data_IF_644732557214
#
_entry.id   IF_644732557214
#
_cell.length_a   1.000
_cell.length_b   1.000
_cell.length_c   1.000
_cell.angle_alpha   90.00
_cell.angle_beta   90.00
_cell.angle_gamma   90.00
#
_symmetry.space_group_name_H-M   'P 1'
#
loop_
_entity.id
_entity.type
_entity.pdbx_description
1 polymer ?
#
# COMPACT_ATOMS: atom_id res chain seq x y z
N UNK A 1 -0.40 17.38 -7.74
CA UNK A 1 -0.73 18.23 -6.76
C UNK A 1 -1.68 17.87 -6.12
N UNK A 2 -2.77 17.65 -5.86
CA UNK A 2 -3.55 17.46 -4.91
C UNK A 2 -3.07 16.54 -2.96
N UNK A 3 -2.49 15.86 -3.27
CA UNK A 3 -1.68 15.04 -2.48
C UNK A 3 -0.28 15.80 -1.91
N UNK A 4 0.22 16.45 -2.76
CA UNK A 4 1.50 17.11 -2.00
C UNK A 4 0.89 18.26 -1.26
N UNK A 5 -0.07 19.25 -1.08
CA UNK A 5 -0.71 20.11 -0.80
C UNK A 5 -1.02 19.28 1.11
N UNK A 6 -1.13 17.99 1.06
CA UNK A 6 -1.94 17.55 1.77
C UNK A 6 -0.64 17.25 2.95
N UNK A 7 0.33 16.84 2.61
CA UNK A 7 1.91 16.26 2.87
C UNK A 7 3.03 17.74 2.91
N UNK A 8 2.79 18.90 2.64
CA UNK A 8 3.70 19.68 2.47
C UNK A 8 3.99 20.57 4.05
N UNK A 9 2.95 20.90 4.76
CA UNK A 9 2.99 21.37 5.97
C UNK A 9 4.13 20.21 6.76
N UNK A 10 3.46 18.98 6.83
CA UNK A 10 4.58 18.07 7.41
C UNK A 10 5.86 18.14 7.08
N UNK A 11 5.75 18.17 5.73
CA UNK A 11 7.09 17.97 5.22
C UNK A 11 8.43 19.10 5.70
N UNK A 12 7.70 20.29 6.20
CA UNK A 12 8.17 21.52 5.91
C UNK A 12 8.32 20.93 8.05
N UNK A 13 7.61 20.80 9.02
CA UNK A 13 7.56 20.66 10.36
C UNK A 13 8.40 19.73 10.80
N UNK A 14 7.98 18.27 10.07
CA UNK A 14 8.07 16.72 10.78
C UNK A 14 9.68 15.35 10.29
N UNK A 15 9.87 15.90 8.99
CA UNK A 15 10.93 15.47 8.39
C UNK A 15 12.35 15.59 8.67
N UNK A 16 12.39 14.10 9.42
CA UNK A 16 13.54 14.11 9.65
C UNK A 16 14.75 13.53 9.04
N UNK A 17 15.43 14.34 8.34
CA UNK A 17 16.44 14.08 7.16
C UNK A 17 17.80 12.89 7.80
N UNK A 18 17.79 12.01 6.87
CA UNK A 18 19.03 11.35 6.92
C UNK A 18 20.04 11.72 6.99
N UNK A 19 21.08 12.02 7.65
CA UNK A 19 22.71 12.51 7.26
C UNK A 19 23.72 11.44 7.45
N UNK A 20 25.01 11.34 7.35
CA UNK A 20 25.51 10.84 7.47
C UNK A 20 26.78 10.89 8.70
N UNK A 21 26.36 11.60 9.68
CA UNK A 21 26.79 12.33 10.78
C UNK A 21 27.36 11.31 11.92
N UNK A 22 27.35 9.87 12.11
CA UNK A 22 27.68 9.09 12.89
C UNK A 22 28.96 8.34 12.47
N UNK A 23 30.04 9.11 12.06
CA UNK A 23 31.68 8.55 11.89
C UNK A 23 32.96 9.21 12.16
N UNK A 24 33.86 9.38 12.89
CA UNK A 24 34.97 9.34 12.83
C UNK A 24 35.42 10.97 11.96
N UNK A 25 36.33 11.53 13.55
CA UNK A 25 37.24 12.56 12.87
C UNK A 25 37.37 13.83 11.94
N UNK A 26 37.60 14.81 12.45
CA UNK A 26 37.52 16.20 11.73
C UNK A 26 39.15 16.24 10.75
N UNK A 27 39.12 17.11 9.25
CA UNK A 27 40.14 17.43 9.12
C UNK A 27 39.50 19.07 7.63
N UNK A 28 40.16 19.66 7.89
CA UNK A 28 40.10 20.85 7.20
C UNK A 28 40.47 21.08 5.63
N UNK A 29 39.10 20.92 4.70
CA UNK A 29 40.26 21.77 3.43
C UNK A 29 38.85 22.37 2.93
N UNK A 30 39.32 23.44 2.27
CA UNK A 30 38.58 24.36 0.84
C UNK A 30 37.28 24.10 1.16
N UNK A 31 36.88 25.89 0.52
CA UNK A 31 35.51 26.22 0.39
C UNK A 31 34.76 25.91 -1.33
N UNK A 32 33.87 24.69 -1.16
CA UNK A 32 33.29 24.57 -2.62
C UNK A 32 32.00 25.27 -2.27
N UNK A 33 31.52 25.94 -3.23
CA UNK A 33 29.71 26.58 -2.73
C UNK A 33 28.77 25.09 -2.80
N UNK A 34 27.84 24.42 -1.70
CA UNK A 34 26.96 23.75 -2.01
C UNK A 34 25.58 24.00 -2.70
N UNK A 35 25.52 24.39 -3.87
CA UNK A 35 24.63 24.78 -4.94
C UNK A 35 23.77 23.41 -5.41
N UNK A 36 23.19 23.00 -5.15
CA UNK A 36 21.80 23.58 -4.71
C UNK A 36 21.28 22.62 -3.74
N UNK A 37 20.45 22.37 -2.52
CA UNK A 37 19.51 22.36 -1.99
C UNK A 37 18.32 21.93 -2.73
N UNK A 38 17.65 20.77 -3.12
CA UNK A 38 16.52 20.18 -4.40
C UNK A 38 15.57 20.72 -3.30
N UNK A 39 14.61 21.50 -3.71
CA UNK A 39 13.31 21.97 -2.84
C UNK A 39 12.53 20.58 -2.38
N UNK A 40 11.53 20.61 -1.13
CA UNK A 40 10.84 19.32 -1.10
C UNK A 40 9.79 18.97 -1.92
N UNK A 41 9.65 19.29 -3.37
CA UNK A 41 8.58 18.93 -3.83
C UNK A 41 9.69 18.25 -4.91
N UNK A 42 10.83 18.60 -5.13
CA UNK A 42 11.92 17.76 -6.33
C UNK A 42 12.58 17.30 -6.04
N UNK A 43 12.14 16.88 -4.64
CA UNK A 43 12.78 15.90 -3.61
C UNK A 43 11.58 14.82 -3.48
N UNK A 44 10.53 15.33 -3.59
CA UNK A 44 9.29 14.23 -3.82
C UNK A 44 8.97 13.44 -4.97
N UNK A 45 9.08 14.60 -6.27
CA UNK A 45 9.18 13.92 -7.82
C UNK A 45 10.34 12.95 -8.05
N UNK A 46 11.81 13.01 -7.16
CA UNK A 46 12.67 12.26 -7.08
C UNK A 46 12.13 10.86 -6.37
N UNK A 47 11.53 10.95 -5.58
CA UNK A 47 10.64 9.77 -4.90
C UNK A 47 10.05 8.80 -5.59
N UNK A 48 8.93 9.49 -6.42
CA UNK A 48 7.88 9.46 -7.39
C UNK A 48 8.50 8.87 -8.38
N UNK A 49 9.35 9.08 -8.87
CA UNK A 49 10.04 8.39 -9.94
C UNK A 49 11.02 7.16 -10.03
N UNK A 50 11.41 7.16 -8.84
CA UNK A 50 12.14 6.13 -8.19
C UNK A 50 10.97 4.99 -7.60
N UNK A 51 10.03 5.05 -7.14
CA UNK A 51 8.94 4.26 -6.86
C UNK A 51 8.31 3.33 -8.07
N UNK A 52 7.66 4.93 -8.73
CA UNK A 52 6.43 4.52 -9.61
C UNK A 52 7.27 3.88 -11.26
N UNK A 53 8.39 4.01 -11.38
CA UNK A 53 9.28 3.55 -12.84
C UNK A 53 10.21 3.10 -12.13
N UNK A 54 10.61 3.02 -11.23
CA UNK A 54 12.01 2.23 -10.81
C UNK A 54 13.58 2.74 -11.73
N UNK A 55 13.62 3.96 -11.50
CA UNK A 55 14.84 4.41 -12.43
C UNK A 55 15.75 3.72 -10.86
N UNK A 56 17.02 3.48 -11.35
CA UNK A 56 18.16 3.81 -10.15
C UNK A 56 18.67 4.91 -9.37
N UNK A 57 19.20 5.02 -8.31
CA UNK A 57 19.66 6.27 -7.28
C UNK A 57 21.02 6.95 -8.70
N UNK A 58 21.57 6.36 -9.48
CA UNK A 58 22.34 6.88 -10.69
C UNK A 58 21.78 7.99 -11.48
N UNK A 59 20.58 7.23 -12.57
CA UNK A 59 20.31 7.89 -13.30
C UNK A 59 19.17 9.11 -12.69
N UNK A 60 18.56 9.30 -11.17
CA UNK A 60 18.15 10.05 -11.29
C UNK A 60 19.00 10.83 -10.44
N UNK A 61 19.92 10.75 -10.12
CA UNK A 61 21.38 11.84 -9.69
C UNK A 61 21.76 12.81 -10.87
N UNK A 62 21.88 11.94 -11.96
CA UNK A 62 21.96 12.25 -12.88
C UNK A 62 20.98 13.52 -13.82
N UNK A 63 19.62 12.89 -13.46
CA UNK A 63 18.31 13.42 -13.56
C UNK A 63 18.26 14.79 -13.29
N UNK A 64 18.53 15.04 -11.58
CA UNK A 64 18.30 15.92 -10.99
C UNK A 64 19.81 16.72 -10.50
N UNK A 65 20.87 16.32 -11.31
CA UNK A 65 21.94 17.04 -11.05
C UNK A 65 22.54 17.25 -9.40
N UNK A 66 22.58 16.13 -9.02
CA UNK A 66 22.97 15.55 -8.04
C UNK A 66 23.77 15.04 -7.67
N UNK A 67 24.32 14.48 -6.25
CA UNK A 67 25.18 13.76 -6.21
C UNK A 67 24.41 12.45 -5.88
N UNK A 68 24.94 11.18 -6.41
CA UNK A 68 24.32 9.66 -6.34
C UNK A 68 24.28 9.53 -4.51
N UNK A 69 25.09 9.37 -3.64
CA UNK A 69 24.53 9.36 -2.53
C UNK A 69 23.69 10.80 -1.94
N UNK A 70 23.49 11.47 -2.20
CA UNK A 70 22.29 12.67 -2.03
C UNK A 70 20.90 11.81 -2.35
N UNK A 71 20.66 11.32 -3.94
CA UNK A 71 19.51 10.63 -4.44
C UNK A 71 19.25 9.68 -3.48
N UNK A 72 20.06 8.80 -2.88
CA UNK A 72 19.79 7.78 -2.01
C UNK A 72 19.38 8.16 -0.82
N UNK A 73 20.15 9.66 -0.34
CA UNK A 73 18.93 9.59 1.04
C UNK A 73 18.03 10.33 0.76
N UNK A 74 17.73 11.08 -0.36
CA UNK A 74 16.67 11.58 -0.35
C UNK A 74 15.31 10.92 -0.50
N UNK A 75 15.73 9.35 -1.17
CA UNK A 75 15.12 8.39 -1.33
C UNK A 75 14.66 7.57 -0.11
N UNK A 76 15.45 7.11 1.05
CA UNK A 76 15.81 6.64 2.16
C UNK A 76 14.92 7.44 3.27
N UNK A 77 14.45 8.58 2.73
CA UNK A 77 14.53 10.19 3.90
C UNK A 77 12.68 10.03 3.18
N UNK A 78 12.50 10.31 2.24
CA UNK A 78 10.96 10.42 2.01
C UNK A 78 10.58 8.61 2.40
N UNK A 79 11.11 7.57 1.67
CA UNK A 79 10.24 5.96 2.55
C UNK A 79 9.73 6.31 4.06
N UNK A 80 10.91 6.58 4.68
CA UNK A 80 10.70 6.43 6.22
C UNK A 80 9.91 7.86 6.85
N UNK A 81 10.08 8.71 6.14
CA UNK A 81 8.91 9.64 6.55
C UNK A 81 7.28 9.34 6.04
N UNK A 82 7.13 9.00 4.86
CA UNK A 82 6.12 8.83 3.92
C UNK A 82 5.18 6.96 4.97
N UNK A 83 6.61 6.21 5.25
CA UNK A 83 5.92 5.46 6.11
C UNK A 83 5.41 5.63 7.58
N UNK A 84 6.38 6.55 8.16
CA UNK A 84 5.93 6.78 9.65
C UNK A 84 4.75 7.84 9.16
N UNK A 85 4.31 8.75 8.39
CA UNK A 85 3.43 9.79 8.06
C UNK A 85 2.08 9.21 8.05
N UNK A 86 1.76 8.38 6.74
CA UNK A 86 0.77 7.45 6.44
C UNK A 86 0.73 5.85 7.38
N UNK A 87 1.94 5.38 7.57
CA UNK A 87 1.30 4.63 9.32
C UNK A 87 0.67 4.71 10.19
N UNK A 88 1.28 6.31 10.60
CA UNK A 88 0.30 6.99 11.75
C UNK A 88 -1.00 7.89 11.78
N UNK A 89 -1.39 7.51 10.39
CA UNK A 89 -2.79 8.00 9.92
C UNK A 89 -3.07 6.26 10.68
N UNK A 90 -4.65 6.54 11.04
CA UNK A 90 -5.16 5.32 11.91
C UNK A 90 -5.92 4.91 10.65
N UNK A 91 -5.43 4.19 9.57
CA UNK A 91 -5.86 3.60 8.19
C UNK A 91 -7.44 2.55 8.55
N UNK A 92 -7.35 1.88 9.78
CA UNK A 92 -8.37 1.48 10.16
C UNK A 92 -9.56 2.30 10.71
N UNK A 93 -10.36 2.59 9.37
CA UNK A 93 -11.41 3.16 9.30
C UNK A 93 -12.67 2.53 10.48
N UNK A 94 -12.91 3.11 11.29
CA UNK A 94 -13.93 2.76 12.20
C UNK A 94 -15.12 2.11 11.76
N UNK A 95 -15.50 1.01 11.87
CA UNK A 95 -17.26 0.55 11.17
C UNK A 95 -18.40 1.48 11.05
N UNK A 96 -18.38 2.58 12.22
CA UNK A 96 -19.46 3.78 11.74
C UNK A 96 -19.08 4.34 10.34
N UNK A 97 -18.09 5.34 10.47
CA UNK A 97 -17.22 5.71 9.07
C UNK A 97 -17.52 5.08 7.71
N UNK A 98 -17.03 3.25 7.85
CA UNK A 98 -17.44 2.50 6.91
C UNK A 98 -18.67 2.72 6.63
N UNK A 99 -19.97 2.28 7.37
CA UNK A 99 -21.08 2.58 7.20
C UNK A 99 -21.41 3.86 6.21
N UNK A 100 -21.05 4.38 7.04
CA UNK A 100 -21.54 5.92 6.38
C UNK A 100 -20.79 6.39 5.12
N UNK A 101 -20.08 5.93 4.68
CA UNK A 101 -19.15 6.28 3.35
C UNK A 101 -19.30 4.89 2.52
N UNK A 102 -20.46 3.94 2.81
CA UNK A 102 -20.87 2.69 2.22
C UNK A 102 -21.10 2.65 0.73
N UNK A 103 -20.37 2.28 -0.69
CA UNK A 103 -21.52 2.51 -1.85
C UNK A 103 -22.72 1.78 -1.94
N UNK A 104 -24.01 2.19 -2.38
CA UNK A 104 -25.15 1.81 -2.36
C UNK A 104 -25.02 0.39 -2.68
N UNK A 105 -23.97 -0.31 -3.86
CA UNK A 105 -23.99 -1.14 -4.64
C UNK A 105 -23.23 -2.65 -3.26
N UNK A 106 -22.89 -1.89 -2.16
CA UNK A 106 -22.27 -2.42 -1.08
C UNK A 106 -22.73 -2.96 0.09
N UNK A 107 -24.23 -2.44 -0.41
CA UNK A 107 -25.53 -2.05 1.13
C UNK A 107 -25.61 -3.65 1.89
N UNK A 108 -25.16 -4.46 1.28
CA UNK A 108 -25.50 -5.63 1.88
C UNK A 108 -24.50 -6.57 2.15
N UNK A 109 -23.42 -5.88 2.52
CA UNK A 109 -21.88 -5.89 2.85
C UNK A 109 -21.41 -5.22 3.48
N UNK A 110 -22.48 -4.45 4.32
CA UNK A 110 -22.04 -3.36 5.44
C UNK A 110 -20.73 -3.41 6.66
N UNK A 111 -20.86 -4.10 7.18
CA UNK A 111 -19.70 -5.08 8.20
C UNK A 111 -18.37 -5.44 7.50
N UNK A 112 -18.38 -5.30 6.38
CA UNK A 112 -17.10 -6.14 5.32
C UNK A 112 -15.49 -4.77 5.50
N UNK A 113 -14.40 -6.10 5.58
CA UNK A 113 -13.38 -5.14 5.11
C UNK A 113 -12.65 -6.02 3.99
N UNK A 114 -12.13 -6.33 2.93
CA UNK A 114 -12.20 -6.69 2.06
C UNK A 114 -10.49 -7.31 1.89
N UNK A 115 -10.39 -8.64 1.89
CA UNK A 115 -8.51 -8.32 2.19
C UNK A 115 -8.08 -8.79 1.01
N UNK A 116 -6.94 -8.42 0.63
CA UNK A 116 -6.45 -8.42 -0.67
C UNK A 116 -4.78 -8.74 -0.63
N UNK A 117 -4.48 -9.69 -1.48
CA UNK A 117 -3.24 -10.33 -1.87
C UNK A 117 -2.53 -9.87 -2.61
N UNK A 118 -0.91 -9.67 -2.44
CA UNK A 118 -0.13 -9.33 -3.43
C UNK A 118 1.36 -10.23 -3.38
N UNK A 119 1.45 -10.85 -4.59
CA UNK A 119 2.66 -12.04 -5.10
C UNK A 119 3.34 -10.98 -5.48
N UNK A 120 5.18 -10.50 -4.95
CA UNK A 120 6.34 -10.30 -5.73
C UNK A 120 7.14 -11.06 -6.04
N UNK A 121 7.58 -10.61 -7.34
CA UNK A 121 8.72 -11.99 -7.93
C UNK A 121 10.13 -11.11 -7.69
N UNK A 122 11.12 -12.05 -7.23
CA UNK A 122 12.33 -12.18 -8.01
C UNK A 122 12.86 -13.72 -7.38
N UNK A 123 14.37 -13.93 -7.63
CA UNK A 123 14.36 -15.83 -7.00
C UNK A 123 13.95 -15.83 -5.85
N UNK A 124 13.57 -15.17 -5.16
CA UNK A 124 12.85 -15.21 -3.57
C UNK A 124 11.87 -14.31 -3.59
N UNK A 125 10.24 -14.72 -4.27
CA UNK A 125 9.19 -14.17 -3.93
C UNK A 125 9.01 -13.07 -2.65
N UNK A 126 8.22 -12.45 -2.50
CA UNK A 126 7.87 -11.76 -1.27
C UNK A 126 6.35 -11.96 -1.61
N UNK A 127 5.87 -12.27 -0.43
CA UNK A 127 4.51 -12.04 -0.31
C UNK A 127 3.63 -11.16 0.95
N UNK A 128 2.84 -10.64 0.92
CA UNK A 128 2.09 -9.66 1.95
C UNK A 128 0.45 -9.36 1.73
N UNK A 129 0.14 -9.27 3.08
CA UNK A 129 -1.16 -9.14 2.58
C UNK A 129 -1.86 -7.75 3.36
N UNK A 130 -2.50 -7.13 2.09
CA UNK A 130 -3.53 -5.53 2.29
C UNK A 130 -4.86 -6.19 2.58
N UNK A 131 -5.09 -4.52 3.24
CA UNK A 131 -6.69 -5.20 3.50
C UNK A 131 -7.43 -3.50 2.55
N UNK A 132 -8.46 -3.69 2.51
CA UNK A 132 -8.63 -3.06 2.04
C UNK A 132 -10.78 -2.74 2.14
N UNK A 133 -10.90 -1.07 2.70
CA UNK A 133 -12.34 -1.18 2.93
C UNK A 133 -13.47 -1.35 1.30
N UNK A 134 -14.89 -1.55 1.77
CA UNK A 134 -15.99 -1.41 0.89
C UNK A 134 -15.73 -0.23 -0.66
N UNK A 135 -15.55 1.13 0.44
CA UNK A 135 -15.37 2.21 -0.79
C UNK A 135 -13.86 2.22 -1.26
N UNK A 136 -13.22 1.10 -1.08
CA UNK A 136 -11.49 0.92 -2.20
C UNK A 136 -10.48 1.25 -1.85
N UNK A 137 -11.01 1.83 -0.24
CA UNK A 137 -9.15 2.30 0.69
C UNK A 137 -8.45 1.59 0.87
N UNK A 138 -7.27 1.22 1.04
CA UNK A 138 -6.41 0.24 1.75
C UNK A 138 -6.07 1.02 3.23
N UNK A 139 -6.70 -0.30 4.08
CA UNK A 139 -7.14 0.37 5.57
C UNK A 139 -6.06 -0.58 6.20
N UNK A 140 -4.93 -1.88 5.46
CA UNK A 140 -3.95 -2.49 6.29
C UNK A 140 -2.75 -2.61 5.12
N UNK A 141 -1.64 -2.79 5.89
CA UNK A 141 -0.84 -3.41 4.83
C UNK A 141 0.33 -4.14 6.07
N UNK A 142 0.23 -5.46 5.79
CA UNK A 142 1.75 -6.40 6.81
C UNK A 142 2.65 -5.79 5.98
N UNK A 143 3.52 -6.13 7.09
CA UNK A 143 5.08 -6.48 6.38
C UNK A 143 5.19 -7.39 5.47
N UNK A 144 6.32 -7.30 4.90
CA UNK A 144 6.98 -8.92 3.87
C UNK A 144 7.18 -10.03 4.37
N UNK A 145 6.54 -10.69 3.52
CA UNK A 145 6.85 -12.73 4.20
C UNK A 145 7.56 -13.18 2.92
N UNK A 146 8.50 -14.50 3.36
CA UNK A 146 9.14 -15.24 2.13
C UNK A 146 7.60 -15.85 1.68
N UNK A 147 8.02 -16.01 -0.15
CA UNK A 147 7.02 -16.43 -0.63
C UNK A 147 6.81 -17.79 -1.09
N UNK A 148 7.86 -18.52 -0.28
CA UNK A 148 7.23 -20.06 0.35
C UNK A 148 6.32 -19.66 1.84
N UNK A 149 5.94 -18.96 2.46
CA UNK A 149 4.95 -18.53 3.37
C UNK A 149 3.61 -19.05 2.78
N UNK A 150 3.04 -20.35 3.80
CA UNK A 150 1.27 -20.62 3.56
C UNK A 150 0.31 -18.87 3.58
N UNK A 151 -0.17 -19.12 2.79
CA UNK A 151 -0.92 -17.53 3.29
C UNK A 151 -1.68 -17.29 4.47
N UNK A 152 -2.24 -18.86 4.95
CA UNK A 152 -2.85 -19.33 6.43
C UNK A 152 -2.01 -18.95 7.33
N UNK A 153 -0.92 -18.67 7.25
CA UNK A 153 0.22 -18.21 8.17
C UNK A 153 0.61 -16.92 8.31
N UNK A 154 0.72 -16.10 7.09
CA UNK A 154 0.89 -14.71 6.80
C UNK A 154 -0.31 -14.16 7.39
N UNK A 155 -1.49 -14.35 7.59
CA UNK A 155 -2.60 -14.54 7.73
C UNK A 155 -2.68 -14.20 9.66
N UNK A 156 -1.83 -14.79 10.36
CA UNK A 156 -1.69 -15.48 12.06
C UNK A 156 -0.92 -14.51 11.94
N UNK A 157 0.64 -14.29 11.31
CA UNK A 157 1.61 -13.35 11.69
C UNK A 157 1.36 -11.69 11.36
N UNK A 158 0.68 -11.73 10.71
CA UNK A 158 0.79 -10.33 9.49
C UNK A 158 -0.35 -9.27 11.01
N UNK A 159 -0.78 -9.61 11.75
CA UNK A 159 -1.35 -8.89 13.09
C UNK A 159 -3.03 -8.55 12.53
N UNK A 160 -3.22 -8.90 11.48
CA UNK A 160 -4.59 -8.37 10.81
C UNK A 160 -5.78 -8.91 12.63
N UNK A 161 -5.73 -10.41 13.05
CA UNK A 161 -6.79 -10.60 13.29
C UNK A 161 -6.57 -10.03 14.69
N UNK A 162 -5.95 -9.04 15.24
CA UNK A 162 -5.79 -8.40 16.62
C UNK A 162 -6.89 -7.18 16.03
N UNK A 163 -7.29 -6.94 14.89
CA UNK A 163 -7.83 -5.57 14.04
C UNK A 163 -9.45 -5.94 14.19
N UNK A 164 -9.92 -7.63 13.29
CA UNK A 164 -11.08 -8.31 13.21
C UNK A 164 -11.96 -8.05 14.79
N UNK A 165 -12.98 -7.78 14.28
CA UNK A 165 -13.74 -8.03 15.68
C UNK A 165 -15.06 -8.93 15.02
N UNK A 166 -15.53 -9.95 16.59
CA UNK A 166 -16.83 -10.99 16.21
C UNK A 166 -18.19 -10.11 15.15
N UNK A 167 -18.22 -8.63 15.36
CA UNK A 167 -19.17 -8.21 14.67
C UNK A 167 -19.16 -7.40 13.03
N UNK A 168 -17.75 -8.27 12.51
CA UNK A 168 -17.49 -7.65 10.87
C UNK A 168 -17.61 -8.94 10.17
N UNK A 169 -16.98 -8.51 9.12
CA UNK A 169 -16.72 -9.75 7.99
C UNK A 169 -15.61 -9.16 6.95
N UNK A 170 -14.47 -10.42 6.89
CA UNK A 170 -13.93 -10.46 5.77
C UNK A 170 -13.98 -10.89 4.68
N UNK A 171 -13.43 -10.24 3.24
CA UNK A 171 -13.45 -11.50 2.09
C UNK A 171 -12.21 -11.76 1.65
N UNK A 172 -11.68 -12.68 1.26
CA UNK A 172 -10.85 -13.64 1.11
C UNK A 172 -10.95 -14.43 -0.15
N UNK A 173 -9.69 -14.48 -0.89
CA UNK A 173 -9.49 -15.63 -1.92
C UNK A 173 -10.11 -16.99 -1.57
N UNK A 174 -10.82 -17.57 -2.41
CA UNK A 174 -11.16 -19.23 -2.46
C UNK A 174 -10.32 -20.50 -1.53
N UNK A 175 -8.44 -19.83 -2.14
CA UNK A 175 -8.06 -21.19 -1.12
C UNK A 175 -7.83 -20.62 0.03
N UNK A 176 -7.93 -19.12 0.72
CA UNK A 176 -7.95 -18.73 1.61
C UNK A 176 -8.12 -19.22 3.14
N UNK A 177 -7.97 -20.43 3.33
CA UNK A 177 -9.00 -21.41 4.84
C UNK A 177 -8.37 -20.76 6.06
N UNK A 178 -9.40 -19.83 6.39
CA UNK A 178 -8.93 -18.99 7.66
C UNK A 178 -9.91 -18.74 8.91
N UNK A 179 -11.21 -19.61 8.75
CA UNK A 179 -12.49 -19.38 9.21
C UNK A 179 -12.35 -19.99 10.80
N UNK A 180 -11.10 -20.58 11.02
CA UNK A 180 -10.48 -21.17 12.65
C UNK A 180 -10.01 -19.92 12.99
N UNK A 181 -9.20 -19.05 12.28
CA UNK A 181 -8.65 -18.10 12.35
C UNK A 181 -9.02 -16.78 12.83
N UNK A 182 -9.97 -16.10 11.34
CA UNK A 182 -10.97 -14.83 11.85
C UNK A 182 -11.75 -15.01 13.50
N UNK A 183 -11.76 -13.64 13.63
CA UNK A 183 -12.92 -14.02 14.95
C UNK A 183 -14.30 -13.31 14.35
N UNK A 184 -14.45 -12.92 13.26
CA UNK A 184 -15.68 -13.26 12.14
C UNK A 184 -16.07 -13.16 11.01
N UNK A 185 -16.79 -12.75 10.20
CA UNK A 185 -17.78 -13.92 9.50
C UNK A 185 -16.27 -13.99 8.37
N UNK A 186 -16.17 -14.87 7.35
CA UNK A 186 -15.35 -15.02 6.36
C UNK A 186 -15.91 -15.27 5.02
N UNK A 187 -16.33 -14.54 4.20
CA UNK A 187 -16.79 -14.54 2.86
C UNK A 187 -15.72 -14.76 1.61
N UNK A 188 -16.02 -16.25 1.07
CA UNK A 188 -15.42 -16.36 -0.07
C UNK A 188 -15.94 -16.62 -1.36
N UNK A 189 -15.39 -16.50 -2.31
CA UNK A 189 -16.58 -16.46 -3.79
C UNK A 189 -16.61 -17.74 -3.87
N UNK A 190 -18.24 -17.99 -3.83
CA UNK A 190 -18.62 -19.25 -4.61
C UNK A 190 -18.02 -19.61 -5.92
N UNK A 191 -17.84 -20.87 -6.32
CA UNK A 191 -17.76 -22.10 -7.55
C UNK A 191 -19.17 -22.11 -7.66
N UNK A 192 -19.26 -21.94 -9.68
CA UNK A 192 -20.48 -22.70 -9.94
C UNK A 192 -19.98 -24.44 -10.02
N UNK A 193 -20.31 -24.80 -8.77
CA UNK A 193 -20.63 -25.62 -8.48
C UNK A 193 -21.86 -26.54 -9.32
N UNK A 194 -22.02 -27.50 -9.33
CA UNK A 194 -22.92 -28.61 -10.53
C UNK A 194 -24.53 -28.49 -9.86
N UNK A 195 -25.26 -27.16 -9.20
CA UNK A 195 -26.00 -26.86 -8.91
C UNK A 195 -26.94 -26.05 -10.35
N UNK A 196 -28.45 -26.50 -10.92
CA UNK A 196 -28.65 -26.56 -12.16
C UNK A 196 -29.46 -25.14 -12.22
N UNK A 197 -29.65 -24.67 -10.96
CA UNK A 197 -30.29 -23.28 -10.54
C UNK A 197 -29.93 -22.67 -8.95
N UNK A 198 -29.31 -21.30 -9.31
CA UNK A 198 -29.18 -20.51 -7.77
C UNK A 198 -30.48 -19.97 -7.33
N UNK A 199 -30.61 -20.08 -6.52
CA UNK A 199 -31.94 -19.02 -5.83
C UNK A 199 -31.83 -17.25 -6.08
N UNK A 200 -32.32 -16.63 -5.88
CA UNK A 200 -31.96 -14.98 -6.66
C UNK A 200 -31.41 -14.29 -5.30
N UNK A 201 -31.44 -14.47 -4.21
CA UNK A 201 -30.96 -14.08 -2.95
C UNK A 201 -28.99 -14.61 -3.39
N UNK A 202 -28.85 -15.94 -3.47
CA UNK A 202 -27.53 -16.51 -3.76
C UNK A 202 -26.98 -15.40 -5.02
N UNK A 203 -27.83 -15.70 -6.04
CA UNK A 203 -27.39 -15.12 -7.24
C UNK A 203 -27.29 -13.87 -6.58
N UNK A 204 -27.37 -12.36 -5.85
CA UNK A 204 -27.44 -11.20 -6.15
C UNK A 204 -26.20 -11.23 -5.08
N UNK A 205 -25.95 -12.26 -3.59
CA UNK A 205 -24.69 -12.37 -2.80
C UNK A 205 -23.71 -12.59 -3.75
N UNK A 206 -23.94 -13.81 -4.60
CA UNK A 206 -22.29 -13.70 -5.48
C UNK A 206 -22.42 -13.03 -6.19
N UNK A 207 -22.88 -12.18 -7.32
CA UNK A 207 -22.40 -11.36 -7.82
C UNK A 207 -21.89 -10.09 -6.76
N UNK A 208 -22.42 -9.46 -6.30
CA UNK A 208 -22.07 -8.69 -4.90
C UNK A 208 -20.52 -9.13 -4.29
N UNK A 209 -20.09 -10.14 -4.40
CA UNK A 209 -18.91 -10.72 -4.06
C UNK A 209 -17.92 -10.91 -5.55
N UNK A 210 -18.62 -10.74 -6.62
CA UNK A 210 -17.90 -11.02 -7.71
C UNK A 210 -17.14 -9.31 -8.06
N UNK A 211 -18.12 -8.23 -7.59
CA UNK A 211 -18.01 -7.11 -7.97
C UNK A 211 -16.66 -6.90 -6.53
N UNK A 212 -16.83 -6.86 -5.76
CA UNK A 212 -16.22 -6.72 -4.86
C UNK A 212 -14.46 -7.70 -4.89
N UNK A 213 -14.50 -8.33 -5.65
CA UNK A 213 -13.07 -8.76 -6.16
C UNK A 213 -12.36 -8.59 -7.22
N UNK A 214 -13.34 -7.63 -8.63
CA UNK A 214 -12.73 -7.26 -9.22
C UNK A 214 -12.51 -5.40 -8.85
N UNK A 215 -12.62 -4.88 -7.52
CA UNK A 215 -12.24 -3.84 -6.40
C UNK A 215 -10.64 -4.61 -5.78
N UNK A 216 -11.05 -5.36 -5.16
CA UNK A 216 -9.55 -6.37 -4.56
C UNK A 216 -8.42 -6.25 -5.79
N UNK A 217 -9.07 -7.05 -6.97
CA UNK A 217 -8.23 -6.83 -8.17
C UNK A 217 -7.71 -5.69 -8.87
N UNK A 218 -8.18 -4.66 -8.58
CA UNK A 218 -7.66 -3.39 -9.28
C UNK A 218 -7.05 -2.46 -8.13
N UNK A 219 -7.26 -2.78 -6.71
CA UNK A 219 -6.11 -2.58 -6.05
C UNK A 219 -4.81 -2.77 -6.01
N UNK A 220 -4.82 -4.67 -5.81
CA UNK A 220 -3.46 -5.03 -6.29
C UNK A 220 -2.97 -4.50 -7.52
N UNK A 221 -3.59 -4.41 -8.42
CA UNK A 221 -2.68 -3.33 -9.94
C UNK A 221 -2.28 -2.72 -9.83
N UNK A 222 -3.00 -1.42 -8.67
CA UNK A 222 -2.04 -0.41 -8.63
C UNK A 222 -1.26 -0.42 -7.69
N UNK A 223 -1.42 -1.16 -7.13
CA UNK A 223 0.30 -1.23 -6.22
C UNK A 223 1.16 -2.00 -7.01
N UNK A 224 1.35 -3.00 -7.97
CA UNK A 224 1.75 -3.43 -9.09
C UNK A 224 2.43 -2.45 -10.14
N UNK A 225 1.41 -1.26 -10.30
CA UNK A 225 1.51 -0.40 -11.78
C UNK A 225 2.99 0.30 -11.04
N UNK A 226 3.29 0.82 -10.02
CA UNK A 226 4.36 0.61 -9.66
C UNK A 226 5.76 -0.31 -9.88
N UNK A 227 6.77 0.43 -11.00
CA UNK A 227 7.84 -0.38 -11.78
C UNK A 227 9.35 -0.31 -10.72
N UNK A 228 9.37 0.47 -9.54
CA UNK A 228 10.21 -0.52 -8.61
C UNK A 228 9.69 -1.85 -7.72
N UNK A 229 8.78 -1.50 -7.56
CA UNK A 229 7.52 -2.91 -7.69
C UNK A 229 7.73 -3.08 -9.13
N UNK A 230 7.01 -4.91 -9.20
CA UNK A 230 7.11 -5.50 -10.41
C UNK A 230 8.34 -5.85 -11.21
N UNK A 231 9.44 -5.55 -11.07
CA UNK A 231 11.22 -6.06 -11.03
C UNK A 231 11.73 -6.60 -10.20
N UNK A 232 13.10 -7.32 -10.49
CA UNK A 232 13.94 -7.97 -9.53
C UNK A 232 14.50 -6.43 -8.23
N UNK A 233 14.28 -7.25 -6.98
CA UNK A 233 14.20 -6.42 -5.94
C UNK A 233 16.18 -5.77 -6.09
N UNK A 234 16.97 -4.89 -6.09
CA UNK A 234 18.25 -4.85 -5.73
C UNK A 234 18.11 -5.06 -4.15
N UNK A 235 19.38 -5.98 -3.76
CA UNK A 235 20.18 -6.15 -2.10
C UNK A 235 20.54 -4.41 -1.45
N UNK A 236 20.83 -3.78 -2.21
CA UNK A 236 20.91 -2.01 -1.64
C UNK A 236 19.73 -1.68 -1.39
N UNK A 237 18.58 -2.21 -1.46
CA UNK A 237 16.90 -1.72 -1.15
C UNK A 237 16.21 -3.22 -0.15
N UNK A 238 16.92 -3.42 -0.57
CA UNK A 238 16.35 -4.71 0.72
C UNK A 238 15.78 -4.24 2.00
N UNK A 239 17.09 -3.95 2.61
CA UNK A 239 16.73 -3.38 4.04
C UNK A 239 15.69 -2.28 4.21
N UNK A 240 15.13 -1.99 3.69
CA UNK A 240 14.40 -1.43 3.56
C UNK A 240 12.83 -1.50 2.72
N UNK A 241 12.76 -2.40 1.51
CA UNK A 241 12.08 -2.74 0.98
C UNK A 241 9.94 -3.08 1.70
N UNK A 242 10.48 -3.66 2.87
CA UNK A 242 8.75 -3.40 3.90
C UNK A 242 8.39 -2.41 3.97
N UNK A 243 9.07 -0.73 4.47
CA UNK A 243 8.47 0.73 4.29
C UNK A 243 8.30 0.97 2.82
N UNK A 244 8.76 0.31 1.87
CA UNK A 244 8.93 1.08 0.53
C UNK A 244 7.69 0.43 -0.13
N UNK A 245 7.44 -0.80 0.25
CA UNK A 245 6.30 -1.51 -0.30
C UNK A 245 5.13 -1.30 0.38
N UNK A 246 5.00 -0.65 1.92
CA UNK A 246 3.73 0.33 2.79
C UNK A 246 3.41 1.29 2.33
N UNK A 247 4.49 2.32 1.97
CA UNK A 247 4.62 3.44 1.37
C UNK A 247 3.49 3.20 0.04
N UNK A 248 4.13 2.56 -1.21
CA UNK A 248 3.76 2.40 -2.40
C UNK A 248 2.02 1.34 -2.02
N UNK A 249 1.68 1.13 -1.35
CA UNK A 249 0.55 0.54 -0.94
C UNK A 249 -0.30 2.06 -0.73
N UNK A 250 -0.03 2.67 0.29
CA UNK A 250 -0.53 3.71 1.30
C UNK A 250 -1.09 4.94 0.03
N UNK A 251 -0.15 4.89 -1.11
CA UNK A 251 -0.04 6.08 -1.99
C UNK A 251 -1.51 5.48 -2.57
N UNK A 252 -1.46 3.99 -3.02
CA UNK A 252 -2.83 3.86 -3.65
C UNK A 252 -4.33 4.68 -3.52
N UNK A 253 -4.25 5.01 -2.30
CA UNK A 253 -5.51 5.60 -2.04
C UNK A 253 -5.87 7.12 -2.43
N UNK A 254 -4.35 7.68 -2.77
CA UNK A 254 -4.22 9.22 -3.10
C UNK A 254 -3.63 9.03 -4.90
N UNK A 255 -4.45 7.79 -5.03
CA UNK A 255 -3.78 7.95 -6.91
C UNK A 255 -5.23 7.56 -7.72
N UNK A 256 -5.19 8.23 -8.81
CA UNK A 256 -6.18 7.82 -9.63
C UNK A 256 -7.57 7.79 -9.20
N UNK A 257 -8.30 8.64 -8.18
CA UNK A 257 -9.47 8.63 -7.85
C UNK A 257 -9.66 7.36 -7.15
N UNK A 258 -11.07 7.68 -6.84
CA UNK A 258 -11.92 6.48 -6.06
C UNK A 258 -11.99 4.97 -6.61
N UNK A 259 -11.56 4.53 -6.34
CA UNK A 259 -11.74 3.06 -6.99
C UNK A 259 -13.01 2.32 -7.05
N UNK A 260 -14.28 3.00 -6.67
CA UNK A 260 -15.10 3.00 -7.29
C UNK A 260 -16.01 3.88 -7.82
N UNK A 261 -16.91 3.75 -8.85
CA UNK A 261 -17.32 4.96 -9.37
C UNK A 261 -18.67 5.30 -8.68
N UNK A 262 -18.49 6.61 -8.02
CA UNK A 262 -19.69 7.55 -8.23
C UNK A 262 -19.40 9.20 -7.65
N UNK A 263 -18.38 9.56 -7.55
CA UNK A 263 -17.72 10.91 -7.07
C UNK A 263 -16.88 12.15 -8.27
N UNK A 264 -17.95 12.30 -9.63
CA UNK A 264 -17.02 13.23 -10.45
C UNK A 264 -18.42 13.92 -11.36
N UNK A 265 -19.78 13.67 -10.60
CA UNK A 265 -20.90 14.53 -11.11
C UNK A 265 -22.02 14.39 -10.41
N UNK A 266 -21.63 15.86 -8.94
CA UNK A 266 -22.89 16.42 -8.57
C UNK A 266 -22.23 17.10 -7.25
N UNK A 267 -21.32 18.29 -8.00
CA UNK A 267 -21.29 19.53 -7.26
C UNK A 267 -21.78 20.33 -8.20
#
# INVERSE_FOLDING_TARGET
MVFWNLIEPAVTHKMVRITSAKTASASISTVHHPTTKLRPIDEFLLFLMYLSVGFPPRDLAERFSIHRTTASRIISTWTHFLYCLLGSQRLWIPPEVVRAHLPVEFAAFSDTQSEVFSTYKSHTTFKALIGMAPHGAVTFVSGLYAGSMSDREIFKQSGIVKLLKPGMAIMVDKGFVVDNLAPCKVYRPAFLSKKQQMSREDVRQTQSIARLRVHVERCIRRVKENKLLDKEIPLSICGNIDELFSVACFLVNYQNGPLVKAWATQQ
#
